data_IF_846039978052
#
_entry.id   IF_846039978052
#
_cell.length_a   1.000
_cell.length_b   1.000
_cell.length_c   1.000
_cell.angle_alpha   90.00
_cell.angle_beta   90.00
_cell.angle_gamma   90.00
#
_symmetry.space_group_name_H-M   'P 1'
#
loop_
_entity.id
_entity.type
_entity.pdbx_description
1 polymer ?
#
# COMPACT_ATOMS: atom_id res chain seq x y z
N UNK A 1 13.46 -24.22 30.40
CA UNK A 1 12.22 -23.21 30.48
C UNK A 1 12.25 -22.18 29.60
N UNK A 2 12.07 -22.95 28.03
CA UNK A 2 12.42 -22.61 27.21
C UNK A 2 10.67 -20.97 26.85
N UNK A 3 10.75 -19.68 27.11
CA UNK A 3 9.78 -19.19 27.06
C UNK A 3 9.19 -19.24 25.55
N UNK A 4 7.83 -20.04 25.47
CA UNK A 4 7.21 -20.48 24.17
C UNK A 4 6.71 -18.30 23.27
N UNK A 5 7.00 -18.60 22.14
CA UNK A 5 6.71 -17.19 21.47
C UNK A 5 5.50 -17.27 21.69
N UNK A 6 4.98 -15.68 22.13
CA UNK A 6 3.67 -15.71 22.32
C UNK A 6 2.52 -15.72 21.31
N UNK A 7 1.50 -16.97 22.18
CA UNK A 7 0.81 -17.14 20.95
C UNK A 7 -0.16 -15.92 20.22
N UNK A 8 0.20 -16.27 18.40
CA UNK A 8 -0.23 -15.10 17.85
C UNK A 8 -1.67 -14.85 17.54
N UNK A 9 -2.79 -14.12 17.55
CA UNK A 9 -4.46 -14.70 17.66
C UNK A 9 -4.54 -15.23 16.25
N UNK A 10 -4.14 -15.32 15.55
CA UNK A 10 -3.93 -15.45 13.96
C UNK A 10 -3.61 -17.04 13.93
N UNK A 11 -2.42 -17.08 14.29
CA UNK A 11 -2.11 -18.57 14.65
C UNK A 11 -2.87 -20.04 15.45
N UNK A 12 -3.77 -19.37 16.52
CA UNK A 12 -5.00 -19.53 17.56
C UNK A 12 -6.53 -19.64 16.63
N UNK A 13 -6.45 -18.94 15.85
CA UNK A 13 -8.01 -18.54 15.10
C UNK A 13 -8.15 -19.94 14.20
N UNK A 14 -7.00 -20.32 13.85
CA UNK A 14 -6.62 -21.48 12.50
C UNK A 14 -6.54 -22.37 13.19
N UNK A 15 -5.94 -22.63 14.02
CA UNK A 15 -5.59 -24.23 15.34
C UNK A 15 -7.71 -23.99 15.63
N UNK A 16 -8.37 -23.29 15.63
CA UNK A 16 -9.69 -23.40 16.02
C UNK A 16 -10.98 -23.56 15.05
N UNK A 17 -10.24 -23.33 14.01
CA UNK A 17 -10.90 -23.31 12.71
C UNK A 17 -11.92 -21.86 12.58
N UNK A 18 -11.60 -21.02 13.09
CA UNK A 18 -12.40 -19.62 13.17
C UNK A 18 -12.23 -19.15 11.75
N UNK A 19 -13.69 -18.81 11.30
CA UNK A 19 -13.91 -17.97 10.13
C UNK A 19 -13.11 -16.63 10.01
N UNK A 20 -12.19 -17.06 9.22
CA UNK A 20 -11.45 -15.42 8.89
C UNK A 20 -11.85 -14.08 7.94
N UNK A 21 -12.90 -13.67 8.97
CA UNK A 21 -13.79 -12.91 8.23
C UNK A 21 -12.62 -11.08 8.30
N UNK A 22 -12.85 -10.57 6.91
CA UNK A 22 -11.43 -9.21 7.15
C UNK A 22 -12.99 -8.42 7.10
N UNK A 23 -12.25 -7.02 7.44
CA UNK A 23 -13.02 -5.91 7.23
C UNK A 23 -12.36 -4.85 5.96
N UNK A 24 -13.62 -4.34 5.42
CA UNK A 24 -13.18 -3.92 3.43
C UNK A 24 -13.18 -2.21 4.28
N UNK A 25 -11.74 -1.63 3.50
CA UNK A 25 -11.46 -0.45 3.51
C UNK A 25 -13.20 0.01 2.53
N UNK A 26 -13.80 0.99 3.26
CA UNK A 26 -14.84 1.69 2.68
C UNK A 26 -14.26 2.83 1.68
N UNK A 27 -12.92 3.08 1.64
CA UNK A 27 -12.89 4.52 0.82
C UNK A 27 -12.19 3.95 -0.57
N UNK A 28 -12.91 4.11 -1.69
CA UNK A 28 -13.45 4.01 -3.24
C UNK A 28 -11.85 4.24 -3.75
N UNK A 29 -11.26 5.31 -3.42
CA UNK A 29 -9.94 6.10 -4.16
C UNK A 29 -8.99 6.29 -3.63
N UNK A 30 -7.78 5.52 -4.02
CA UNK A 30 -6.67 5.42 -3.49
C UNK A 30 -5.55 5.83 -4.00
N UNK A 31 -4.62 6.31 -3.57
CA UNK A 31 -3.24 7.23 -3.75
C UNK A 31 -2.30 6.11 -3.76
N UNK A 32 -1.78 5.58 -4.10
CA UNK A 32 -0.66 4.80 -4.05
C UNK A 32 0.93 5.69 -4.39
N UNK A 33 1.77 5.73 -3.45
CA UNK A 33 3.25 6.10 -3.65
C UNK A 33 4.23 5.74 -3.64
N UNK A 34 5.03 5.70 -4.78
CA UNK A 34 6.19 4.70 -4.24
C UNK A 34 7.28 5.69 -3.65
N UNK A 35 7.15 4.92 -2.54
CA UNK A 35 8.77 5.61 -1.85
C UNK A 35 9.76 4.37 -0.97
N UNK A 36 10.86 4.92 -1.43
CA UNK A 36 11.86 3.57 -1.11
C UNK A 36 13.03 4.35 0.06
N UNK A 37 12.86 4.98 1.30
CA UNK A 37 13.34 5.87 2.24
C UNK A 37 12.56 4.64 3.22
N UNK A 38 13.23 4.86 4.44
CA UNK A 38 13.36 4.20 5.67
C UNK A 38 11.67 4.47 5.80
N UNK A 39 10.92 3.75 6.72
CA UNK A 39 9.43 3.77 7.17
C UNK A 39 9.34 3.95 8.81
N UNK A 40 9.54 5.58 8.99
CA UNK A 40 8.81 5.97 10.42
C UNK A 40 7.82 5.22 10.82
N UNK A 41 7.53 5.58 11.91
CA UNK A 41 6.33 5.48 12.29
C UNK A 41 4.85 5.82 12.19
N UNK A 42 5.04 6.95 11.58
CA UNK A 42 4.14 7.79 10.45
C UNK A 42 4.64 8.21 9.09
N UNK A 43 5.19 7.37 8.41
CA UNK A 43 5.81 7.87 7.27
C UNK A 43 4.96 8.27 6.27
N UNK A 44 3.98 8.10 6.42
CA UNK A 44 2.70 9.31 5.36
C UNK A 44 2.91 10.34 5.40
N UNK A 45 3.04 10.64 6.70
CA UNK A 45 3.13 12.17 7.68
C UNK A 45 4.35 12.86 7.53
N UNK A 46 4.99 11.54 7.75
CA UNK A 46 6.83 12.18 7.20
C UNK A 46 7.03 12.73 6.23
N UNK A 47 6.62 12.48 5.17
CA UNK A 47 6.41 12.29 3.56
C UNK A 47 5.33 13.69 3.21
N UNK A 48 4.58 13.96 3.51
CA UNK A 48 3.51 14.68 3.06
C UNK A 48 3.01 15.98 3.83
N UNK A 49 3.62 15.74 5.56
CA UNK A 49 3.64 17.04 6.17
C UNK A 49 2.56 15.94 7.30
N UNK A 50 2.07 16.84 8.50
CA UNK A 50 1.23 16.53 9.84
C UNK A 50 -0.05 16.50 8.56
N UNK A 51 -1.03 16.14 8.91
CA UNK A 51 -2.54 16.25 8.58
C UNK A 51 -2.68 16.24 7.40
N UNK A 52 -2.14 15.44 6.59
CA UNK A 52 -2.33 14.71 5.38
C UNK A 52 -3.63 13.83 5.39
N UNK A 53 -3.47 12.22 6.09
CA UNK A 53 -3.99 11.59 6.48
C UNK A 53 -5.56 11.84 6.98
N UNK A 54 -5.34 12.53 7.99
CA UNK A 54 -7.33 12.95 8.62
C UNK A 54 -7.40 13.83 7.41
N UNK A 55 -7.05 14.65 6.44
CA UNK A 55 -7.36 15.07 5.17
C UNK A 55 -7.89 14.64 4.14
N UNK A 56 -7.20 13.11 3.81
CA UNK A 56 -7.46 12.14 2.93
C UNK A 56 -8.82 11.46 3.25
N UNK A 57 -8.84 10.87 4.70
CA UNK A 57 -9.62 10.61 5.32
C UNK A 57 -11.04 11.40 4.81
N UNK A 58 -11.16 12.77 4.87
CA UNK A 58 -12.61 13.72 5.07
C UNK A 58 -12.86 13.03 3.70
N UNK A 59 -11.71 13.46 2.66
CA UNK A 59 -12.04 13.12 1.05
C UNK A 59 -12.14 11.61 0.75
N UNK A 60 -12.62 10.61 1.85
CA UNK A 60 -12.65 9.34 1.53
C UNK A 60 -11.52 8.71 0.51
N UNK A 61 -10.40 9.70 0.52
CA UNK A 61 -9.05 8.82 -0.41
C UNK A 61 -8.17 7.76 1.04
N UNK A 62 -7.99 7.22 0.51
CA UNK A 62 -6.79 6.55 0.92
C UNK A 62 -5.36 6.48 0.22
N UNK A 63 -4.39 7.20 1.18
CA UNK A 63 -2.80 7.48 0.51
C UNK A 63 -2.10 6.78 1.47
N UNK A 64 -1.78 5.31 0.58
CA UNK A 64 -0.48 4.89 0.92
C UNK A 64 0.63 5.04 0.45
N UNK A 65 2.16 4.44 0.75
CA UNK A 65 3.30 4.28 0.63
C UNK A 65 3.31 2.89 0.39
N UNK A 66 4.01 2.78 -1.02
CA UNK A 66 4.33 1.56 -1.63
C UNK A 66 5.89 1.21 -1.98
N UNK A 67 6.09 0.09 -1.88
CA UNK A 67 7.65 -0.29 -3.07
C UNK A 67 7.29 -1.72 -3.75
N UNK A 68 8.01 -1.29 -4.59
CA UNK A 68 8.04 -2.37 -5.56
C UNK A 68 8.72 -3.91 -4.67
N UNK A 69 8.02 -4.84 -5.16
CA UNK A 69 9.15 -6.10 -4.52
C UNK A 69 10.69 -6.08 -5.37
N UNK A 70 10.45 -6.07 -6.74
CA UNK A 70 12.19 -6.03 -8.01
C UNK A 70 12.58 -4.02 -8.09
N UNK A 71 13.68 -4.50 -8.34
CA UNK A 71 14.73 -3.42 -8.69
C UNK A 71 15.82 -3.80 -7.83
N UNK A 72 17.15 -2.59 -7.40
CA UNK A 72 17.69 -2.75 -6.81
C UNK A 72 17.54 -1.35 -6.22
N UNK A 73 16.98 -1.29 -4.60
CA UNK A 73 16.44 0.13 -4.42
C UNK A 73 18.06 0.97 -4.23
N UNK A 74 18.91 1.16 -4.46
CA UNK A 74 20.23 1.97 -4.93
C UNK A 74 20.30 2.31 -6.34
N UNK A 75 20.06 1.64 -7.36
CA UNK A 75 19.83 2.29 -8.43
C UNK A 75 19.03 2.56 -9.34
N UNK A 76 17.52 2.06 -8.46
CA UNK A 76 15.88 2.46 -9.49
C UNK A 76 16.01 4.00 -8.78
N UNK A 77 16.22 4.78 -9.70
CA UNK A 77 16.23 6.29 -9.37
C UNK A 77 14.07 6.97 -9.81
N UNK A 78 13.52 6.08 -10.20
CA UNK A 78 12.04 6.51 -10.61
C UNK A 78 11.16 5.78 -9.19
N UNK A 79 10.48 7.40 -9.02
CA UNK A 79 9.62 7.61 -8.29
C UNK A 79 7.97 7.28 -9.22
N UNK A 80 6.70 6.54 -8.75
CA UNK A 80 5.68 6.58 -9.21
C UNK A 80 4.51 6.72 -7.94
N UNK A 81 3.69 7.32 -9.09
CA UNK A 81 2.32 7.39 -8.26
C UNK A 81 1.28 6.72 -9.18
N UNK A 82 0.34 5.92 -8.26
CA UNK A 82 -0.83 5.37 -8.82
C UNK A 82 -2.31 5.79 -8.87
N UNK A 83 -2.94 6.25 -9.26
CA UNK A 83 -4.25 6.96 -8.60
C UNK A 83 -5.47 5.46 -9.35
N UNK A 84 -6.11 4.78 -8.28
CA UNK A 84 -7.15 4.31 -8.26
C UNK A 84 -8.34 4.63 -7.87
N UNK A 85 -9.58 4.68 -9.14
CA UNK A 85 -10.94 4.27 -8.62
C UNK A 85 -11.56 2.92 -8.73
N UNK A 86 -12.20 2.76 -7.57
CA UNK A 86 -12.21 1.18 -7.01
C UNK A 86 -13.89 1.21 -7.50
N UNK A 87 -14.64 2.13 -7.67
CA UNK A 87 -15.83 1.74 -8.42
C UNK A 87 -15.77 1.68 -10.07
N UNK A 88 -15.13 2.42 -10.68
CA UNK A 88 -14.82 2.23 -12.03
C UNK A 88 -14.23 1.38 -12.62
N UNK A 89 -12.87 0.85 -11.71
CA UNK A 89 -11.81 -0.11 -11.59
C UNK A 89 -10.65 0.75 -12.49
N UNK A 90 -11.02 2.36 -13.02
CA UNK A 90 -9.99 2.78 -13.64
C UNK A 90 -8.50 3.07 -13.06
N UNK A 91 -7.43 2.98 -13.30
CA UNK A 91 -6.21 2.85 -13.09
C UNK A 91 -5.63 3.85 -13.79
N UNK A 92 -4.53 4.17 -13.37
CA UNK A 92 -3.37 5.33 -14.32
C UNK A 92 -2.31 5.55 -13.00
N UNK A 93 -1.05 5.81 -13.87
CA UNK A 93 -0.08 5.79 -13.00
C UNK A 93 0.89 6.79 -13.87
N UNK A 94 1.87 7.80 -13.13
CA UNK A 94 2.52 8.61 -13.58
C UNK A 94 3.75 8.69 -12.72
N UNK A 95 4.89 9.06 -13.08
CA UNK A 95 6.41 9.26 -12.72
C UNK A 95 6.14 10.61 -12.11
N UNK A 96 7.14 10.61 -10.94
CA UNK A 96 7.10 11.88 -10.07
C UNK A 96 8.22 11.77 -10.03
N UNK A 97 8.99 13.05 -9.70
CA UNK A 97 10.27 13.45 -9.08
C UNK A 97 9.85 13.67 -7.51
N UNK A 98 8.88 14.41 -7.22
CA UNK A 98 9.14 14.52 -5.91
C UNK A 98 7.40 14.25 -5.58
N UNK A 99 7.72 14.12 -3.81
CA UNK A 99 6.18 13.29 -3.37
C UNK A 99 5.06 15.37 -3.24
N UNK A 100 5.90 16.59 -3.42
CA UNK A 100 5.32 17.50 -3.49
C UNK A 100 4.18 17.75 -4.91
N UNK A 101 4.60 16.93 -5.71
CA UNK A 101 3.69 17.14 -7.06
C UNK A 101 2.28 16.14 -6.82
N UNK A 102 2.30 16.04 -5.82
CA UNK A 102 0.81 15.05 -5.38
C UNK A 102 0.12 16.05 -4.38
N UNK A 103 -1.64 16.10 -4.60
CA UNK A 103 -2.16 16.56 -3.62
C UNK A 103 -3.02 15.48 -3.00
N UNK A 104 -3.64 15.59 -1.87
CA UNK A 104 -5.04 14.49 -2.05
C UNK A 104 -5.90 15.23 -2.78
N UNK A 105 -6.25 16.47 -2.17
CA UNK A 105 -7.81 17.37 -2.77
C UNK A 105 -7.86 16.98 -3.90
N UNK A 106 -6.89 17.07 -5.03
CA UNK A 106 -6.34 16.77 -6.27
C UNK A 106 -6.83 15.33 -6.86
N UNK A 107 -6.55 14.48 -6.03
CA UNK A 107 -6.30 12.93 -6.17
C UNK A 107 -7.54 12.66 -5.82
N UNK A 108 -8.49 12.99 -5.09
CA UNK A 108 -9.70 12.58 -4.58
C UNK A 108 -11.15 12.99 -5.92
N UNK A 109 -10.62 13.87 -6.71
CA UNK A 109 -11.63 14.50 -7.45
C UNK A 109 -10.69 14.35 -9.19
N UNK A 110 -9.35 14.53 -9.04
CA UNK A 110 -9.09 14.74 -10.73
C UNK A 110 -9.84 12.91 -11.35
N UNK A 111 -10.69 12.83 -12.74
CA UNK A 111 -10.90 12.07 -13.58
C UNK A 111 -9.28 11.12 -13.61
N UNK A 112 -9.48 9.60 -13.16
CA UNK A 112 -8.62 8.97 -13.21
C UNK A 112 -7.47 8.90 -14.67
N UNK A 113 -8.03 9.07 -16.05
CA UNK A 113 -7.43 9.09 -16.98
C UNK A 113 -6.94 10.42 -17.30
N UNK A 114 -7.43 11.62 -16.48
CA UNK A 114 -6.03 12.68 -16.67
C UNK A 114 -5.27 12.62 -15.38
N UNK A 115 -4.86 11.57 -15.07
CA UNK A 115 -3.38 11.58 -13.61
C UNK A 115 -2.07 10.98 -14.33
N UNK A 116 -2.16 10.55 -15.73
CA UNK A 116 -1.76 9.97 -15.82
C UNK A 116 -1.27 9.21 -17.21
N UNK A 117 -0.67 8.01 -17.49
CA UNK A 117 -1.10 6.65 -18.25
C UNK A 117 -1.89 5.64 -17.42
N UNK A 118 -2.87 5.24 -18.53
CA UNK A 118 -3.33 4.19 -18.17
C UNK A 118 -2.91 2.96 -17.38
N UNK A 119 -3.36 2.39 -16.44
CA UNK A 119 -2.94 0.97 -16.33
C UNK A 119 -4.38 -0.15 -16.36
N UNK A 120 -4.03 -1.26 -17.05
CA UNK A 120 -5.06 -2.15 -17.65
C UNK A 120 -5.08 -3.68 -16.87
N UNK A 121 -3.20 -3.84 -16.50
CA UNK A 121 -2.92 -4.56 -15.44
C UNK A 121 -3.21 -4.22 -14.00
N UNK A 122 -3.69 -5.92 -13.53
CA UNK A 122 -4.12 -5.58 -11.80
C UNK A 122 -2.64 -5.39 -10.96
N UNK A 123 -2.89 -4.76 -9.63
CA UNK A 123 -1.78 -4.74 -8.71
C UNK A 123 -2.59 -5.28 -7.93
N UNK A 124 -1.26 -5.86 -7.38
CA UNK A 124 -1.63 -6.65 -5.89
C UNK A 124 -0.26 -6.23 -4.54
N UNK A 125 -1.24 -6.04 -3.58
CA UNK A 125 -0.84 -4.99 -2.59
C UNK A 125 -0.90 -5.88 -1.37
N UNK A 126 0.43 -6.04 -0.73
CA UNK A 126 0.63 -6.99 0.18
C UNK A 126 1.48 -6.12 1.33
N UNK A 127 0.10 -5.93 2.56
CA UNK A 127 1.14 -5.30 3.42
C UNK A 127 2.00 -6.02 4.17
N UNK A 128 3.58 -5.89 4.46
CA UNK A 128 4.09 -6.03 5.29
C UNK A 128 4.62 -5.31 6.57
N UNK A 129 3.67 -4.69 7.42
CA UNK A 129 3.88 -3.36 8.01
C UNK A 129 3.61 -4.17 9.34
N UNK A 130 4.68 -4.90 10.10
CA UNK A 130 4.62 -4.85 11.49
C UNK A 130 4.11 -4.31 12.47
N UNK A 131 4.16 -3.34 12.34
CA UNK A 131 4.22 -2.32 13.71
C UNK A 131 2.69 -2.04 14.00
N UNK A 132 1.63 -2.49 13.60
CA UNK A 132 0.56 -2.44 13.44
C UNK A 132 -0.21 -3.65 13.92
N UNK A 133 0.30 -5.12 12.82
CA UNK A 133 0.36 -5.92 13.23
C UNK A 133 1.42 -6.72 12.58
N UNK A 134 1.66 -7.89 13.62
CA UNK A 134 3.08 -8.95 13.19
C UNK A 134 2.48 -9.70 12.17
N UNK A 135 1.15 -10.20 12.15
CA UNK A 135 0.49 -11.50 11.24
C UNK A 135 1.30 -10.52 9.47
N UNK A 136 0.76 -9.47 9.49
CA UNK A 136 1.18 -8.93 8.22
C UNK A 136 2.37 -9.02 7.79
N UNK A 137 3.60 -8.76 8.88
CA UNK A 137 5.17 -8.69 8.62
C UNK A 137 5.20 -10.39 8.86
N UNK A 138 5.14 -11.09 8.81
CA UNK A 138 5.21 -12.91 8.94
C UNK A 138 4.55 -12.91 7.85
N UNK A 139 3.42 -13.16 7.77
CA UNK A 139 2.44 -13.94 6.69
C UNK A 139 2.27 -12.87 5.44
N UNK A 140 2.57 -11.65 5.35
CA UNK A 140 2.67 -10.64 4.22
C UNK A 140 3.94 -11.01 3.04
N UNK A 141 5.25 -10.96 3.85
CA UNK A 141 6.45 -11.22 3.56
C UNK A 141 6.45 -13.23 2.92
N UNK A 142 5.80 -13.64 3.66
CA UNK A 142 5.72 -14.98 3.21
C UNK A 142 5.10 -15.29 1.61
N UNK A 143 4.20 -14.33 1.29
CA UNK A 143 3.37 -14.19 0.40
C UNK A 143 3.74 -13.42 -1.23
N UNK A 144 4.89 -12.19 -0.28
CA UNK A 144 5.52 -12.05 -1.18
C UNK A 144 6.63 -12.86 -2.03
N UNK A 145 6.96 -13.53 -1.52
CA UNK A 145 8.11 -14.83 -1.64
C UNK A 145 7.65 -15.69 -2.60
N UNK A 146 5.99 -16.33 -2.04
CA UNK A 146 5.52 -17.34 -3.17
C UNK A 146 5.06 -16.63 -3.86
N UNK A 147 4.67 -15.33 -4.14
CA UNK A 147 4.16 -14.42 -5.59
C UNK A 147 5.33 -15.11 -6.23
N UNK A 148 5.36 -15.23 -7.52
CA UNK A 148 6.50 -16.04 -8.00
C UNK A 148 6.50 -14.81 -9.34
N UNK A 149 7.56 -15.04 -9.96
CA UNK A 149 8.00 -14.04 -11.17
C UNK A 149 6.73 -13.38 -12.22
N UNK A 150 5.07 -14.32 -12.42
CA UNK A 150 4.35 -14.01 -12.64
C UNK A 150 3.37 -12.99 -12.54
N UNK A 151 3.96 -12.74 -11.42
CA UNK A 151 3.14 -11.52 -10.43
C UNK A 151 4.40 -10.37 -9.96
N UNK A 152 5.39 -10.54 -11.10
CA UNK A 152 6.17 -9.12 -10.60
C UNK A 152 5.83 -7.87 -11.04
N UNK A 153 5.48 -6.87 -10.49
CA UNK A 153 5.55 -5.51 -11.78
C UNK A 153 6.34 -5.16 -13.17
N UNK A 154 5.40 -5.68 -14.21
CA UNK A 154 5.92 -5.50 -15.61
C UNK A 154 6.17 -3.94 -15.86
#
# INVERSE_FOLDING_TARGET
>A
MTLQAPMRCSALAEQLDEPMIGSVDHRLRWLLVEDRGAWGRDAVQDLFGPDVTSRAEELRLRLLLVRRREGDPAADAVRRAILVDTVSGAMAIRTITSPSELSVEVAARLPVAEFGAPMTDPIFLVCTNGKRDACCALRGRALIGALGVDHAER
#
